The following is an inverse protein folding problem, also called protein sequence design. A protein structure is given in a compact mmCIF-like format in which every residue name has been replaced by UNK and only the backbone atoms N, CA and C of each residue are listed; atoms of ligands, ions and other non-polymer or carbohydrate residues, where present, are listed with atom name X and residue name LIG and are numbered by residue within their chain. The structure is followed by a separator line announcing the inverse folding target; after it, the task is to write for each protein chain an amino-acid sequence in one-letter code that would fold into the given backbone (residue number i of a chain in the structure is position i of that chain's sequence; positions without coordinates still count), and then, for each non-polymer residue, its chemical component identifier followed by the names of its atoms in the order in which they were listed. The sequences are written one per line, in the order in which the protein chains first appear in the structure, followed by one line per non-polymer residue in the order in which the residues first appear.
data_IF_501972017661
#
_entry.id   IF_501972017661
#
_cell.length_a   1.000
_cell.length_b   1.000
_cell.length_c   1.000
_cell.angle_alpha   90.00
_cell.angle_beta   90.00
_cell.angle_gamma   90.00
#
_symmetry.space_group_name_H-M   'P 1'
#
loop_
_entity.id
_entity.type
_entity.pdbx_description
1 polymer ?
#
# COMPACT_ATOMS: atom_id res chain seq x y z
N UNK A 1 -1.67 -12.24 11.67
CA UNK A 1 -3.01 -11.34 10.94
C UNK A 1 -3.96 -12.27 10.63
N UNK A 2 -4.43 -13.25 9.58
CA UNK A 2 -5.40 -14.06 9.03
C UNK A 2 -6.10 -14.79 10.34
N UNK A 3 -5.63 -15.60 11.22
CA UNK A 3 -5.74 -16.10 12.57
C UNK A 3 -6.51 -15.40 13.37
N UNK A 4 -6.54 -14.09 13.54
CA UNK A 4 -7.24 -13.12 14.83
C UNK A 4 -8.09 -11.89 14.10
N UNK A 5 -7.89 -11.85 12.97
CA UNK A 5 -9.41 -11.28 11.81
C UNK A 5 -10.90 -11.92 12.28
N UNK A 6 -11.67 -10.84 12.40
CA UNK A 6 -12.74 -11.46 12.63
C UNK A 6 -13.62 -10.81 11.92
N UNK A 7 -13.04 -9.10 11.83
CA UNK A 7 -14.12 -8.11 11.06
C UNK A 7 -14.81 -8.55 9.59
N UNK A 8 -15.75 -9.73 8.82
CA UNK A 8 -15.72 -9.81 7.53
C UNK A 8 -15.55 -9.15 6.75
N UNK A 9 -15.18 -7.71 6.74
CA UNK A 9 -15.22 -7.47 5.78
C UNK A 9 -13.64 -6.82 5.23
N UNK A 10 -13.03 -6.92 6.42
CA UNK A 10 -11.08 -6.87 6.27
C UNK A 10 -10.89 -7.58 6.26
N UNK A 11 -10.97 -8.97 6.48
CA UNK A 11 -10.71 -10.49 6.02
C UNK A 11 -10.25 -10.52 5.23
N UNK A 12 -11.11 -10.55 3.82
CA UNK A 12 -10.95 -10.81 2.34
C UNK A 12 -9.59 -9.80 1.73
N UNK A 13 -10.11 -8.50 2.72
CA UNK A 13 -8.55 -8.18 1.54
C UNK A 13 -7.57 -8.27 3.00
N UNK A 14 -7.10 -8.62 3.39
CA UNK A 14 -6.38 -9.27 3.87
C UNK A 14 -5.85 -10.78 3.42
N UNK A 15 -6.62 -11.44 3.06
CA UNK A 15 -6.20 -12.94 2.85
C UNK A 15 -5.69 -12.32 1.05
N UNK A 16 -6.24 -11.65 0.41
CA UNK A 16 -6.07 -11.01 -1.03
C UNK A 16 -4.76 -10.53 -0.72
N UNK A 17 -4.12 -9.83 0.09
CA UNK A 17 -2.61 -9.27 0.20
C UNK A 17 -1.80 -10.91 0.69
N UNK A 18 -2.38 -11.64 1.35
CA UNK A 18 -1.72 -12.85 1.68
C UNK A 18 -1.72 -13.87 0.25
N UNK A 19 -2.15 -13.82 -0.53
CA UNK A 19 -2.43 -14.58 -1.65
C UNK A 19 -1.20 -13.97 -2.56
N UNK A 20 -1.83 -12.42 -3.10
CA UNK A 20 -0.99 -11.86 -4.06
C UNK A 20 1.11 -11.96 -3.47
N UNK A 21 0.76 -11.65 -1.84
CA UNK A 21 2.52 -11.63 -2.02
C UNK A 21 3.24 -13.61 -1.89
N UNK A 22 2.15 -14.47 -1.34
CA UNK A 22 2.56 -16.12 -1.94
C UNK A 22 2.56 -16.41 -3.52
N UNK A 23 1.83 -15.41 -4.42
CA UNK A 23 2.06 -15.62 -5.68
C UNK A 23 3.42 -15.00 -6.02
N UNK A 24 3.52 -13.49 -5.79
CA UNK A 24 4.86 -13.09 -6.21
C UNK A 24 6.00 -13.96 -5.28
N UNK A 25 5.95 -14.36 -4.49
CA UNK A 25 7.36 -15.35 -3.98
C UNK A 25 7.78 -16.66 -4.85
N UNK A 26 6.30 -17.19 -5.87
CA UNK A 26 6.49 -18.28 -6.82
C UNK A 26 6.74 -17.49 -8.32
N UNK A 27 6.56 -16.41 -8.47
CA UNK A 27 7.28 -15.79 -10.05
C UNK A 27 8.55 -15.39 -9.61
N UNK A 28 8.45 -14.91 -8.75
CA UNK A 28 10.42 -14.33 -7.88
C UNK A 28 11.43 -15.74 -7.89
N UNK A 29 10.57 -17.03 -7.31
CA UNK A 29 11.70 -18.12 -7.38
C UNK A 29 11.78 -18.51 -8.82
N UNK A 30 10.77 -18.22 -9.09
CA UNK A 30 10.97 -19.08 -11.34
C UNK A 30 11.75 -18.09 -11.74
N UNK A 31 11.77 -16.99 -11.42
CA UNK A 31 12.72 -16.03 -12.64
C UNK A 31 14.26 -16.01 -11.74
N UNK A 32 14.71 -16.08 -10.64
CA UNK A 32 15.43 -16.66 -10.00
C UNK A 32 16.49 -18.22 -10.61
N UNK A 33 15.68 -18.95 -10.45
CA UNK A 33 15.72 -20.35 -10.97
C UNK A 33 16.49 -20.45 -12.44
N UNK A 34 15.76 -19.64 -13.39
CA UNK A 34 16.11 -19.15 -14.80
C UNK A 34 17.26 -18.62 -14.89
N UNK A 35 18.00 -18.01 -14.09
CA UNK A 35 19.33 -17.28 -13.80
C UNK A 35 20.03 -17.80 -12.68
N UNK A 36 19.83 -19.60 -12.70
CA UNK A 36 20.83 -20.04 -11.55
C UNK A 36 20.96 -18.88 -10.34
N UNK A 37 20.20 -18.51 -9.94
CA UNK A 37 20.47 -17.32 -8.95
C UNK A 37 20.01 -18.53 -7.37
N UNK A 38 20.94 -17.93 -6.52
CA UNK A 38 20.45 -18.54 -4.83
C UNK A 38 19.16 -18.43 -4.68
N UNK A 39 18.15 -19.08 -4.23
CA UNK A 39 17.73 -18.56 -3.46
C UNK A 39 18.04 -18.00 -2.04
N UNK A 40 16.86 -16.57 -1.31
CA UNK A 40 17.50 -15.62 -0.57
C UNK A 40 16.98 -17.01 0.79
N UNK A 41 17.55 -16.35 1.97
CA UNK A 41 16.27 -17.12 3.18
C UNK A 41 15.89 -16.26 3.47
N UNK A 42 14.38 -16.39 3.01
CA UNK A 42 13.58 -15.38 3.54
C UNK A 42 12.95 -15.66 5.15
N UNK A 43 11.56 -14.89 5.59
CA UNK A 43 11.08 -15.33 6.70
C UNK A 43 10.70 -16.67 6.70
N UNK A 44 10.51 -17.27 7.71
CA UNK A 44 10.04 -18.70 7.71
C UNK A 44 8.75 -19.15 9.09
N UNK A 45 8.23 -20.41 9.18
CA UNK A 45 7.65 -20.23 10.31
C UNK A 45 8.48 -20.62 12.00
N UNK A 46 9.95 -20.63 11.24
CA UNK A 46 10.84 -20.41 12.61
C UNK A 46 10.94 -19.10 13.43
N UNK A 47 10.51 -17.80 12.14
CA UNK A 47 11.05 -16.88 12.82
C UNK A 47 9.30 -16.06 13.19
N UNK A 48 7.91 -17.00 13.14
CA UNK A 48 7.05 -16.98 13.98
C UNK A 48 6.58 -17.45 15.11
N UNK A 49 6.13 -16.84 16.16
CA UNK A 49 5.51 -17.28 17.32
C UNK A 49 3.93 -17.30 16.95
N UNK A 50 3.46 -18.20 16.89
CA UNK A 50 2.04 -18.49 16.33
C UNK A 50 1.26 -18.39 18.31
N UNK A 51 1.34 -18.49 19.25
CA UNK A 51 1.63 -18.33 20.19
C UNK A 51 1.56 -17.32 20.91
N UNK A 52 2.41 -16.37 20.63
CA UNK A 52 2.20 -14.95 21.09
C UNK A 52 0.48 -14.53 21.35
N UNK A 53 0.07 -13.51 22.54
CA UNK A 53 -0.78 -12.59 22.00
C UNK A 53 -1.08 -11.52 21.31
N UNK A 54 -2.28 -11.57 20.90
CA UNK A 54 -2.44 -10.67 19.79
C UNK A 54 -2.46 -9.26 20.22
N UNK A 55 -1.92 -8.58 19.41
CA UNK A 55 -1.65 -7.05 20.04
C UNK A 55 -2.74 -5.94 18.90
N UNK A 56 -2.72 -6.45 17.60
CA UNK A 56 -3.47 -5.09 16.85
C UNK A 56 -4.87 -5.63 16.69
N UNK A 57 -5.24 -3.97 16.26
CA UNK A 57 -6.65 -4.33 15.93
C UNK A 57 -6.87 -4.66 14.57
N UNK A 58 -8.76 -5.00 13.76
CA UNK A 58 -8.56 -5.54 12.83
C UNK A 58 -8.52 -3.86 11.80
N UNK A 59 -8.50 -2.86 12.24
CA UNK A 59 -8.31 -1.38 11.50
C UNK A 59 -6.86 -1.27 11.34
N UNK A 60 -5.99 -1.64 12.17
CA UNK A 60 -4.79 -1.50 12.14
C UNK A 60 -4.08 -2.64 11.17
N UNK A 61 -4.87 -3.64 10.95
CA UNK A 61 -4.64 -4.45 9.62
C UNK A 61 -4.86 -4.17 8.46
N UNK A 62 -5.78 -3.62 8.26
CA UNK A 62 -6.65 -3.22 7.04
C UNK A 62 -5.67 -1.46 6.79
N UNK A 63 -5.52 -0.65 7.85
CA UNK A 63 -4.32 0.50 7.36
C UNK A 63 -3.02 -0.22 7.04
N UNK A 64 -2.63 -1.11 7.64
CA UNK A 64 -1.11 -1.70 7.24
C UNK A 64 -1.13 -2.33 5.88
N UNK A 65 -2.43 -3.16 5.50
CA UNK A 65 -2.69 -3.42 4.14
C UNK A 65 -2.43 -2.53 2.81
N UNK A 66 -3.69 -0.98 3.52
CA UNK A 66 -3.62 -0.22 2.76
C UNK A 66 -2.80 0.73 1.85
N UNK A 67 -1.31 0.68 3.27
CA UNK A 67 0.18 1.27 3.29
C UNK A 67 0.82 0.60 2.78
N UNK A 68 1.06 -0.89 2.52
CA UNK A 68 1.73 -1.63 1.82
C UNK A 68 1.51 -1.19 0.32
N UNK A 69 0.05 -1.54 0.15
CA UNK A 69 -0.58 -1.53 -1.48
C UNK A 69 -0.25 0.36 -1.92
N UNK A 70 0.03 0.87 -1.70
CA UNK A 70 0.61 2.08 -1.73
C UNK A 70 2.05 2.45 -1.99
N UNK A 71 2.60 1.86 -0.91
CA UNK A 71 4.32 1.65 -1.34
C UNK A 71 4.61 0.44 -2.73
N UNK A 72 3.93 -0.84 -2.15
CA UNK A 72 3.67 -1.23 -3.69
C UNK A 72 3.75 -0.35 -4.95
N UNK A 73 3.01 0.48 -5.44
CA UNK A 73 2.35 1.21 -6.59
C UNK A 73 3.92 2.31 -6.81
N UNK A 74 3.94 2.98 -5.47
CA UNK A 74 5.09 3.79 -6.08
C UNK A 74 6.22 2.94 -6.50
N UNK A 75 6.84 1.67 -5.60
CA UNK A 75 8.15 1.12 -6.27
C UNK A 75 7.90 0.55 -6.99
N UNK A 76 7.19 -0.19 -7.72
CA UNK A 76 6.72 -1.32 -8.97
C UNK A 76 6.84 -0.03 -9.69
N UNK A 77 6.17 0.94 -9.94
CA UNK A 77 6.14 2.16 -11.08
C UNK A 77 7.96 2.59 -11.18
N UNK A 78 8.27 2.44 -10.00
CA UNK A 78 9.66 3.18 -10.24
C UNK A 78 10.88 2.10 -10.88
N UNK A 79 10.41 0.27 -10.53
CA UNK A 79 11.15 -0.14 -10.65
C UNK A 79 11.04 -0.85 -12.55
N UNK A 80 9.59 -0.81 -13.19
CA UNK A 80 9.42 -0.67 -14.37
C UNK A 80 10.16 0.19 -15.04
N UNK A 81 10.64 1.22 -14.79
CA UNK A 81 11.03 2.41 -15.06
C UNK A 81 12.83 2.16 -15.18
N UNK A 82 12.99 1.32 -14.16
CA UNK A 82 14.61 0.97 -14.34
C UNK A 82 15.13 -0.34 -14.93
N UNK A 83 13.92 -1.09 -15.94
CA UNK A 83 14.22 -2.37 -16.09
C UNK A 83 14.19 -2.46 -17.27
N UNK A 84 15.19 -3.15 -18.13
CA UNK A 84 15.20 -2.97 -19.47
C UNK A 84 15.11 -4.49 -20.03
N UNK A 85 14.70 -5.25 -19.10
CA UNK A 85 14.88 -7.06 -19.37
C UNK A 85 13.02 -7.07 -19.45
N UNK A 86 12.28 -7.14 -20.38
CA UNK A 86 11.09 -7.64 -20.82
C UNK A 86 10.40 -8.56 -19.56
N UNK A 87 11.18 -9.43 -19.62
CA UNK A 87 10.58 -10.44 -18.28
C UNK A 87 10.13 -9.47 -17.15
N UNK A 88 11.20 -9.01 -16.89
CA UNK A 88 11.02 -8.19 -15.29
C UNK A 88 10.32 -6.99 -15.09
N UNK A 89 10.05 -6.62 -16.73
CA UNK A 89 9.35 -5.40 -17.01
C UNK A 89 7.59 -5.66 -16.42
N UNK A 90 7.27 -6.77 -17.18
CA UNK A 90 6.29 -7.88 -17.21
C UNK A 90 5.59 -7.69 -15.66
N UNK A 91 6.99 -8.73 -15.44
CA UNK A 91 6.05 -8.99 -13.19
C UNK A 91 6.29 -8.03 -12.78
N UNK A 92 6.92 -6.61 -12.58
CA UNK A 92 6.68 -5.63 -11.97
C UNK A 92 5.53 -4.83 -12.54
N UNK A 93 4.85 -4.58 -14.30
CA UNK A 93 3.53 -4.49 -14.40
C UNK A 93 2.41 -5.04 -14.09
N UNK A 94 2.55 -6.46 -13.80
CA UNK A 94 1.70 -7.15 -13.13
C UNK A 94 1.44 -7.26 -11.97
N UNK A 95 2.31 -6.80 -10.58
CA UNK A 95 3.16 -6.58 -9.49
C UNK A 95 2.37 -5.37 -9.40
N UNK A 96 2.87 -3.95 -9.69
CA UNK A 96 1.66 -2.77 -10.06
C UNK A 96 -0.19 -2.60 -10.15
N UNK A 97 -0.24 -3.38 -11.27
CA UNK A 97 -1.82 -3.65 -11.45
C UNK A 97 -2.41 -4.01 -10.15
N UNK A 98 -2.10 -5.29 -9.80
CA UNK A 98 -2.30 -6.23 -8.48
C UNK A 98 -2.30 -5.69 -7.41
N UNK A 99 -1.10 -4.67 -6.77
CA UNK A 99 -1.14 -3.47 -6.33
C UNK A 99 -2.13 -2.29 -6.01
N UNK A 100 -2.51 -2.01 -6.95
CA UNK A 100 -3.47 -1.13 -7.60
C UNK A 100 -4.82 -1.28 -7.04
N UNK A 101 -5.07 -3.10 -7.40
CA UNK A 101 -6.25 -3.53 -7.14
C UNK A 101 -6.74 -3.51 -5.59
N UNK A 102 -5.59 -3.64 -5.24
CA UNK A 102 -5.08 -4.29 -3.27
C UNK A 102 -5.39 -2.61 -2.64
N UNK A 103 -4.84 -1.73 -2.97
CA UNK A 103 -5.55 -0.44 -2.79
C UNK A 103 -6.74 0.11 -2.75
N UNK A 104 -7.07 0.02 -3.81
CA UNK A 104 -8.77 0.30 -4.24
C UNK A 104 -9.59 -0.35 -3.08
N UNK A 105 -9.86 -1.29 -2.98
CA UNK A 105 -10.27 -2.52 -2.48
C UNK A 105 -10.08 -1.90 -0.30
N UNK A 106 -9.03 -2.04 -0.16
CA UNK A 106 -8.59 -1.87 1.10
C UNK A 106 -8.96 -0.13 1.45
N UNK A 107 -8.80 0.88 0.78
CA UNK A 107 -9.56 2.22 0.74
C UNK A 107 -11.04 2.43 0.84
N UNK A 108 -11.74 1.35 -0.08
CA UNK A 108 -13.13 1.69 -0.10
C UNK A 108 -13.78 1.11 1.40
N UNK A 109 -12.55 -0.17 1.97
CA UNK A 109 -13.33 -0.53 2.89
C UNK A 109 -13.03 0.72 4.28
N UNK A 110 -11.60 1.21 3.96
CA UNK A 110 -11.48 2.19 5.13
C UNK A 110 -12.22 3.06 4.91
N UNK A 111 -12.52 3.87 4.07
CA UNK A 111 -13.85 4.44 3.89
C UNK A 111 -15.12 4.53 4.45
N UNK A 112 -15.93 3.36 4.42
CA UNK A 112 -16.82 2.74 4.63
C UNK A 112 -17.00 2.87 6.16
N UNK A 113 -15.91 2.29 6.60
CA UNK A 113 -15.42 2.02 8.14
C UNK A 113 -14.92 3.69 8.71
N UNK A 114 -15.14 4.81 8.47
CA UNK A 114 -14.96 5.73 8.79
C UNK A 114 -12.87 5.88 8.92
N UNK A 115 -12.34 4.92 8.75
CA UNK A 115 -10.44 5.32 9.10
C UNK A 115 -10.11 6.53 8.33
N UNK A 116 -10.34 6.00 6.89
CA UNK A 116 -9.86 7.74 6.12
C UNK A 116 -10.70 8.39 6.49
N UNK A 117 -10.39 9.43 6.79
CA UNK A 117 -10.97 10.99 7.42
C UNK A 117 -10.65 11.26 6.02
N UNK A 118 -12.38 11.97 5.38
CA UNK A 118 -12.63 13.02 4.40
C UNK A 118 -11.91 13.97 4.51
N UNK A 119 -11.54 14.48 3.64
CA UNK A 119 -10.51 16.07 3.77
C UNK A 119 -11.92 16.85 3.98
N UNK A 120 -10.92 18.30 5.04
CA UNK A 120 -12.29 19.37 4.94
C UNK A 120 -12.42 19.63 3.54
N UNK A 121 -14.18 19.65 3.48
CA UNK A 121 -14.87 20.25 2.28
C UNK A 121 -14.30 21.74 2.42
N UNK A 122 -13.46 22.09 1.28
CA UNK A 122 -13.16 23.39 0.71
C UNK A 122 -14.62 23.57 -0.50
N UNK A 123 -15.17 25.35 -0.14
CA UNK A 123 -15.58 25.29 -1.02
C UNK A 123 -15.28 25.17 -2.37
N UNK A 124 -15.30 24.94 -3.46
CA UNK A 124 -15.36 24.37 -4.96
C UNK A 124 -15.64 25.91 -5.31
N UNK A 125 -14.40 26.64 -5.52
CA UNK A 125 -14.22 28.13 -6.07
C UNK A 125 -15.05 27.99 -6.97
N UNK A 126 -16.31 28.76 -7.21
CA UNK A 126 -16.77 28.97 -8.38
C UNK A 126 -16.78 30.59 -9.69
N UNK A 127 -15.59 30.61 -9.35
CA UNK A 127 -15.00 32.13 -9.63
C UNK A 127 -13.57 32.52 -9.84
N UNK A 128 -13.17 32.80 -10.87
CA UNK A 128 -11.51 32.77 -10.49
C UNK A 128 -11.14 33.69 -9.88
N UNK A 129 -10.62 33.82 -8.96
CA UNK A 129 -9.90 34.68 -8.06
C UNK A 129 -8.34 34.91 -8.11
N UNK A 130 -8.02 36.42 -8.77
CA UNK A 130 -6.85 36.93 -8.43
C UNK A 130 -6.31 37.23 -7.43
N UNK A 131 -5.01 37.07 -7.35
CA UNK A 131 -3.87 37.84 -5.77
C UNK A 131 -4.28 39.23 -5.82
N UNK A 132 -5.33 39.69 -5.22
CA UNK A 132 -5.27 41.69 -4.70
C UNK A 132 -4.26 41.72 -3.78
N UNK A 133 -3.39 41.29 -3.23
CA UNK A 133 -2.84 41.93 -2.22
C UNK A 133 -1.17 40.81 -1.68
N UNK A 134 -0.38 41.78 -1.49
CA UNK A 134 0.96 41.24 -1.33
C UNK A 134 0.69 40.69 0.14
N UNK A 135 -0.44 40.82 1.20
CA UNK A 135 -0.25 40.75 2.30
C UNK A 135 -0.13 39.32 2.48
N UNK A 136 -0.16 37.94 1.52
CA UNK A 136 0.28 37.07 1.88
C UNK A 136 1.88 36.75 1.88
N UNK A 137 2.34 37.63 1.60
CA UNK A 137 4.21 37.64 2.07
C UNK A 137 4.34 38.62 3.33
N UNK A 138 3.25 39.23 4.02
CA UNK A 138 3.74 39.48 5.30
C UNK A 138 3.10 38.26 6.47
N UNK A 139 4.36 37.59 6.32
CA UNK A 139 4.28 36.38 7.39
C UNK A 139 3.96 36.91 8.60
N UNK A 140 4.18 35.69 9.53
CA UNK A 140 4.05 36.24 10.96
C UNK A 140 5.31 36.78 11.87
N UNK A 141 4.87 38.01 12.63
CA UNK A 141 5.76 38.63 13.41
C UNK A 141 5.60 38.10 14.60
N UNK A 142 6.65 37.24 15.18
CA UNK A 142 5.72 36.83 16.38
C UNK A 142 6.60 37.85 17.60
N UNK A 143 6.79 39.20 17.21
CA UNK A 143 7.30 39.63 18.34
C UNK A 143 6.74 40.92 17.98
N UNK A 144 5.48 41.49 17.54
CA UNK A 144 4.80 42.58 17.77
C UNK A 144 3.45 42.39 18.51
#
# INVERSE_FOLDING_TARGET
MLKHIEDPDIKPVVQFAYDLSSSHLEQLLTIFGQDNYVKPNGFTERDVNMNAQWLYTDIFCLSYVNQMAKVGMLIYSGFISMSDREDIRYYFTQALNESTKLFNQSSEIALSKGVNVRHPYIEVPKETNYVQSKKYMSGLNPLN
#
